data_IF_196055107734
#
_entry.id   IF_196055107734
#
_cell.length_a   1.000
_cell.length_b   1.000
_cell.length_c   1.000
_cell.angle_alpha   90.00
_cell.angle_beta   90.00
_cell.angle_gamma   90.00
#
_symmetry.space_group_name_H-M   'P 1'
#
loop_
_entity.id
_entity.type
_entity.pdbx_description
1 polymer ?
#
# COMPACT_ATOMS: atom_id res chain seq x y z
N UNK A 1 10.26 1.42 -7.65
CA UNK A 1 9.26 0.25 -6.26
C UNK A 1 8.92 -1.30 -6.62
N UNK A 2 9.10 -1.17 -8.05
CA UNK A 2 8.33 -2.48 -9.29
C UNK A 2 8.68 -3.70 -8.16
N UNK A 3 10.02 -3.68 -7.59
CA UNK A 3 11.04 -4.93 -7.37
C UNK A 3 10.82 -4.66 -5.76
N UNK A 4 10.18 -3.99 -5.16
CA UNK A 4 9.95 -4.13 -3.52
C UNK A 4 8.57 -4.45 -3.13
N UNK A 5 7.75 -4.78 -4.29
CA UNK A 5 6.18 -5.13 -3.91
C UNK A 5 6.54 -6.98 -4.42
N UNK A 6 7.76 -6.96 -4.93
CA UNK A 6 7.56 -8.62 -5.36
C UNK A 6 7.87 -9.37 -4.31
N UNK A 7 6.92 -10.50 -4.29
CA UNK A 7 7.12 -11.74 -3.01
C UNK A 7 6.46 -11.32 -1.78
N UNK A 8 6.51 -10.20 -1.13
CA UNK A 8 6.46 -9.51 -0.06
C UNK A 8 4.82 -9.75 0.46
N UNK A 9 5.06 -10.09 1.38
CA UNK A 9 4.02 -9.94 2.62
C UNK A 9 2.89 -8.54 3.28
N UNK A 10 3.84 -7.71 3.05
CA UNK A 10 3.44 -6.49 3.32
C UNK A 10 4.59 -5.02 2.73
N UNK A 11 3.68 -3.97 2.68
CA UNK A 11 4.07 -2.36 2.48
C UNK A 11 3.92 -1.70 3.46
N UNK A 12 5.19 -0.91 3.88
CA UNK A 12 4.84 -0.20 5.10
C UNK A 12 5.28 1.36 3.69
N UNK A 13 4.26 2.47 4.47
CA UNK A 13 4.73 3.62 3.70
C UNK A 13 5.38 4.13 5.30
N UNK A 14 6.60 4.05 5.42
CA UNK A 14 7.19 5.23 6.50
C UNK A 14 7.38 6.80 6.35
N UNK A 15 7.48 7.45 5.13
CA UNK A 15 7.70 8.75 4.80
C UNK A 15 6.67 9.39 3.50
N UNK A 16 6.03 10.32 3.57
CA UNK A 16 5.02 11.32 2.85
C UNK A 16 5.18 11.61 1.53
N UNK A 17 6.05 11.06 0.78
CA UNK A 17 6.90 11.37 -0.62
C UNK A 17 5.97 11.75 -1.58
N UNK A 18 5.59 12.63 -2.66
CA UNK A 18 4.84 13.17 -3.71
C UNK A 18 4.28 11.70 -4.38
N UNK A 19 5.63 10.98 -4.56
CA UNK A 19 5.52 9.69 -5.35
C UNK A 19 4.91 8.53 -5.18
N UNK A 20 4.73 8.47 -3.64
CA UNK A 20 3.72 7.08 -2.65
C UNK A 20 2.33 7.37 -3.29
N UNK A 21 2.07 8.89 -3.65
CA UNK A 21 0.35 8.54 -3.78
C UNK A 21 0.42 8.70 -5.74
N UNK A 22 1.09 8.29 -6.55
CA UNK A 22 1.20 8.01 -7.70
C UNK A 22 1.75 6.47 -8.13
N UNK A 23 1.43 5.51 -6.98
CA UNK A 23 1.78 4.36 -7.16
C UNK A 23 0.62 3.66 -8.07
N UNK A 24 1.15 2.37 -9.21
CA UNK A 24 0.32 1.52 -9.61
C UNK A 24 -0.26 0.72 -8.43
N UNK A 25 -1.05 0.92 -7.56
CA UNK A 25 -1.59 -0.23 -6.24
C UNK A 25 -1.96 -1.31 -6.74
N UNK A 26 -2.51 -1.17 -8.36
CA UNK A 26 -3.57 -2.58 -8.28
C UNK A 26 -2.14 -3.86 -9.32
N UNK A 27 -1.19 -3.11 -9.66
CA UNK A 27 0.22 -3.75 -9.76
C UNK A 27 1.08 -4.38 -8.66
N UNK A 28 1.19 -3.63 -7.36
CA UNK A 28 2.03 -3.70 -6.47
C UNK A 28 0.81 -4.85 -5.61
N UNK A 29 -0.34 -4.54 -5.73
CA UNK A 29 -1.03 -5.54 -4.87
C UNK A 29 -0.78 -7.50 -5.76
N UNK A 30 -1.21 -7.26 -7.09
CA UNK A 30 -0.95 -8.47 -7.86
C UNK A 30 0.52 -9.21 -8.23
N UNK A 31 1.34 -8.67 -7.14
CA UNK A 31 3.32 -9.28 -6.86
C UNK A 31 3.07 -9.25 -6.00
N UNK A 32 2.27 -8.90 -4.51
CA UNK A 32 3.03 -9.32 -3.49
C UNK A 32 2.01 -10.68 -2.83
N UNK A 33 2.38 -11.70 -2.24
CA UNK A 33 2.08 -13.03 -1.37
C UNK A 33 0.38 -12.23 -0.62
N UNK A 34 0.95 -12.02 -0.18
CA UNK A 34 -0.24 -11.14 0.85
C UNK A 34 -0.51 -9.70 1.22
N UNK A 35 -1.27 -8.98 0.21
CA UNK A 35 -1.36 -7.65 -0.03
C UNK A 35 -1.86 -6.74 1.28
N UNK A 36 -1.03 -6.41 2.26
CA UNK A 36 -1.18 -6.36 3.22
C UNK A 36 -0.50 -4.74 3.57
N UNK A 37 -1.19 -3.60 3.44
CA UNK A 37 -0.56 -2.46 3.72
C UNK A 37 -0.55 -1.05 4.85
N UNK A 38 0.39 -1.03 5.54
CA UNK A 38 0.34 -0.53 6.40
C UNK A 38 0.91 1.42 6.28
N UNK A 39 -0.19 2.14 6.66
CA UNK A 39 0.31 3.53 6.32
C UNK A 39 0.26 3.99 7.30
N UNK A 40 1.93 4.32 7.44
CA UNK A 40 2.17 5.35 9.00
C UNK A 40 1.65 7.28 8.18
N UNK A 41 1.47 7.34 7.05
CA UNK A 41 1.48 8.82 6.99
C UNK A 41 0.51 9.33 5.92
N UNK A 42 -0.53 8.17 6.51
CA UNK A 42 -2.15 8.85 6.11
C UNK A 42 -2.57 8.93 4.66
N UNK A 43 -1.89 8.83 3.47
CA UNK A 43 -1.63 8.62 2.14
C UNK A 43 -2.81 8.34 1.27
N UNK A 44 -3.47 6.72 1.61
CA UNK A 44 -3.96 6.44 0.72
C UNK A 44 -5.69 6.59 1.44
N UNK A 45 -6.74 6.38 0.83
CA UNK A 45 -8.20 6.49 1.73
C UNK A 45 -8.21 4.94 1.80
N UNK A 46 -8.77 4.83 2.71
CA UNK A 46 -9.22 3.79 3.51
C UNK A 46 -10.19 2.56 2.79
N UNK A 47 -11.59 3.62 1.96
CA UNK A 47 -12.18 3.00 1.60
C UNK A 47 -11.66 2.20 -0.21
N UNK A 48 -11.04 2.97 -0.45
CA UNK A 48 -10.23 2.84 -1.85
C UNK A 48 -9.09 1.38 -1.86
N UNK A 49 -8.42 1.42 -0.73
CA UNK A 49 -7.70 0.68 -0.83
C UNK A 49 -7.99 -0.50 -0.21
N UNK A 50 -9.28 -0.52 0.73
CA UNK A 50 -10.56 -1.94 1.19
C UNK A 50 -11.11 -2.22 -0.81
N UNK A 51 -11.81 -1.47 -1.41
CA UNK A 51 -12.03 -1.38 -3.30
C UNK A 51 -11.14 -2.30 -3.64
N UNK A 52 -9.76 -2.34 -4.09
CA UNK A 52 -8.67 -2.60 -4.67
C UNK A 52 -8.09 -3.58 -3.91
N UNK A 53 -8.57 -4.28 -2.68
CA UNK A 53 -8.01 -5.66 -2.34
C UNK A 53 -7.26 -5.40 -1.33
N UNK A 54 -6.33 -4.51 -0.70
CA UNK A 54 -5.77 -4.46 0.45
C UNK A 54 -5.89 -4.71 1.46
N UNK A 55 -5.17 -5.02 2.46
CA UNK A 55 -5.46 -5.20 4.19
C UNK A 55 -5.10 -4.29 5.07
N UNK A 56 -5.29 -2.85 4.69
CA UNK A 56 -5.12 -1.86 4.99
C UNK A 56 -4.83 -1.41 6.35
N UNK A 57 -3.92 -0.84 6.74
CA UNK A 57 -4.03 -0.80 8.58
C UNK A 57 -2.98 1.05 8.22
N UNK A 58 -4.57 2.04 8.86
CA UNK A 58 -3.23 3.12 8.66
C UNK A 58 -3.53 3.90 9.82
N UNK A 59 -2.41 4.87 10.84
CA UNK A 59 -2.37 5.27 11.82
C UNK A 59 -3.75 6.15 12.60
N UNK A 60 -4.50 6.21 13.43
CA UNK A 60 -5.42 7.01 14.25
C UNK A 60 -6.72 7.05 13.49
N UNK A 61 -7.22 6.13 12.86
CA UNK A 61 -8.47 6.01 11.93
C UNK A 61 -8.75 4.77 12.27
#
# INVERSE_FOLDING_TARGET
MNAVADGCDALVVATEWPEFKKLDLERARKAMTHPILFDGRNLFDPKEMERLGFIYKSVGR
#
